data_IF_254043388603
#
_entry.id   IF_254043388603
#
_cell.length_a   1.000
_cell.length_b   1.000
_cell.length_c   1.000
_cell.angle_alpha   90.00
_cell.angle_beta   90.00
_cell.angle_gamma   90.00
#
_symmetry.space_group_name_H-M   'P 1'
#
loop_
_entity.id
_entity.type
_entity.pdbx_description
1 polymer ?
#
# COMPACT_ATOMS: atom_id res chain seq x y z
N UNK A 1 -9.41 2.60 3.10
CA UNK A 1 -8.68 1.57 2.44
C UNK A 1 -10.01 2.57 1.20
N UNK A 2 -9.59 2.77 0.27
CA UNK A 2 -9.83 3.22 -1.40
C UNK A 2 -9.83 1.89 -2.15
N UNK A 3 -10.66 1.84 -3.01
CA UNK A 3 -11.12 0.92 -3.78
C UNK A 3 -11.55 -0.79 -3.01
N UNK A 4 -12.41 -1.34 -3.32
CA UNK A 4 -13.11 -2.37 -2.65
C UNK A 4 -13.53 -3.55 -3.50
N UNK A 5 -12.77 -3.53 -4.72
CA UNK A 5 -12.77 -4.45 -5.38
C UNK A 5 -12.10 -5.39 -4.73
N UNK A 6 -11.48 -6.95 -6.13
CA UNK A 6 -10.91 -8.25 -5.17
C UNK A 6 -9.87 -7.70 -4.79
N UNK A 7 -9.11 -7.20 -4.66
CA UNK A 7 -7.72 -7.03 -4.55
C UNK A 7 -7.87 -5.69 -3.12
N UNK A 8 -8.48 -4.57 -3.07
CA UNK A 8 -9.03 -3.87 -1.95
C UNK A 8 -9.41 -4.92 -0.87
N UNK A 9 -10.22 -5.42 -1.22
CA UNK A 9 -10.84 -6.49 -0.22
C UNK A 9 -10.10 -7.59 0.90
N UNK A 10 -8.99 -8.10 -0.01
CA UNK A 10 -8.16 -9.02 0.23
C UNK A 10 -6.98 -7.61 1.46
N UNK A 11 -6.63 -6.47 0.68
CA UNK A 11 -5.94 -5.80 1.30
C UNK A 11 -6.65 -5.35 2.81
N UNK A 12 -7.64 -5.02 2.70
CA UNK A 12 -8.14 -5.07 3.81
C UNK A 12 -8.48 -5.86 5.34
N UNK A 13 -8.55 -7.25 4.58
CA UNK A 13 -8.40 -8.44 5.32
C UNK A 13 -7.34 -8.73 6.38
N UNK A 14 -6.18 -8.28 4.97
CA UNK A 14 -4.83 -8.05 5.68
C UNK A 14 -4.60 -7.49 6.66
N UNK A 15 -4.70 -5.77 6.41
CA UNK A 15 -4.88 -4.97 7.57
C UNK A 15 -5.66 -5.54 9.22
N UNK A 16 -6.64 -6.07 8.76
CA UNK A 16 -7.71 -6.55 9.68
C UNK A 16 -6.51 -7.24 10.63
N UNK A 17 -6.23 -8.51 9.57
CA UNK A 17 -5.51 -9.53 10.30
C UNK A 17 -4.09 -9.01 10.82
N UNK A 18 -3.72 -8.26 10.67
CA UNK A 18 -2.71 -7.00 11.25
C UNK A 18 -3.18 -6.19 12.50
N UNK A 19 -4.32 -6.51 12.98
CA UNK A 19 -4.93 -5.54 13.85
C UNK A 19 -4.81 -4.00 13.41
N UNK A 20 -5.01 -3.47 12.50
CA UNK A 20 -5.39 -2.13 12.17
C UNK A 20 -6.81 -2.63 11.86
N UNK A 21 -7.68 -1.40 12.52
CA UNK A 21 -8.91 -1.04 12.51
C UNK A 21 -10.07 -1.02 13.43
N UNK A 22 -11.04 -0.57 13.53
CA UNK A 22 -11.77 -0.04 12.48
C UNK A 22 -11.06 0.70 11.57
N UNK A 23 -12.00 0.39 10.30
CA UNK A 23 -11.60 2.25 9.38
C UNK A 23 -12.93 1.92 8.56
N UNK A 24 -12.42 2.53 7.27
CA UNK A 24 -13.15 3.50 6.39
C UNK A 24 -13.15 2.62 5.12
N UNK A 25 -14.04 2.25 4.64
CA UNK A 25 -13.82 1.64 2.96
C UNK A 25 -14.58 2.54 2.00
N UNK A 26 -14.20 3.20 1.36
CA UNK A 26 -14.62 3.32 -0.03
C UNK A 26 -14.60 2.97 -1.07
N UNK A 27 -15.02 3.31 -2.54
CA UNK A 27 -15.21 2.75 -3.81
C UNK A 27 -16.47 3.85 -4.54
N UNK A 28 -16.21 3.95 -5.90
CA UNK A 28 -17.15 4.78 -6.44
C UNK A 28 -18.54 3.24 -6.37
N UNK A 29 -18.35 2.43 -6.18
CA UNK A 29 -19.40 1.18 -6.49
C UNK A 29 -19.69 0.84 -4.29
N UNK A 30 -21.40 1.86 -4.23
CA UNK A 30 -20.98 1.73 -2.74
C UNK A 30 -21.71 0.21 -2.12
N UNK A 31 -22.10 0.04 -3.36
CA UNK A 31 -22.74 -1.58 -2.53
C UNK A 31 -21.51 -2.41 -1.98
N UNK A 32 -20.12 -2.12 -2.99
CA UNK A 32 -18.49 -2.83 -2.74
C UNK A 32 -18.24 -2.66 -1.65
N UNK A 33 -17.92 -0.84 -1.14
CA UNK A 33 -17.62 -0.67 0.38
C UNK A 33 -18.55 -1.24 0.97
N UNK A 34 -20.07 -0.97 1.04
CA UNK A 34 -21.26 -1.59 2.26
C UNK A 34 -20.42 -2.98 2.55
N UNK A 35 -20.64 -3.71 1.50
CA UNK A 35 -20.56 -5.14 1.87
C UNK A 35 -19.02 -5.61 2.41
N UNK A 36 -18.35 -4.84 2.26
CA UNK A 36 -16.46 -4.74 2.20
C UNK A 36 -16.07 -4.34 3.86
N UNK A 37 -17.08 -3.28 4.55
CA UNK A 37 -17.37 -2.78 5.64
C UNK A 37 -17.98 -3.93 6.69
N UNK A 38 -18.71 -4.17 6.12
CA UNK A 38 -19.89 -5.01 7.49
C UNK A 38 -19.12 -6.74 7.37
N UNK A 39 -18.42 -7.44 6.33
CA UNK A 39 -17.61 -7.99 6.79
C UNK A 39 -16.54 -7.84 7.52
N UNK A 40 -15.82 -6.47 7.90
CA UNK A 40 -14.71 -6.58 8.79
C UNK A 40 -15.35 -5.62 9.81
N UNK A 41 -16.57 -5.38 9.93
CA UNK A 41 -17.46 -4.45 11.15
C UNK A 41 -16.83 -3.02 11.12
N UNK A 42 -16.13 -2.50 9.36
CA UNK A 42 -15.57 -0.80 9.71
C UNK A 42 -16.76 -0.20 9.04
N UNK A 43 -16.39 0.59 8.67
CA UNK A 43 -17.75 1.60 7.99
C UNK A 43 -17.03 1.93 6.25
N UNK A 44 -18.29 1.81 5.98
CA UNK A 44 -18.55 2.90 4.32
C UNK A 44 -18.94 4.27 4.34
N UNK A 45 -17.54 4.82 3.75
CA UNK A 45 -17.54 6.49 3.89
C UNK A 45 -17.32 6.62 2.71
N UNK A 46 -16.80 8.03 2.62
CA UNK A 46 -16.46 9.16 1.38
C UNK A 46 -14.69 8.70 1.23
N UNK A 47 -14.51 8.90 0.00
CA UNK A 47 -12.99 9.18 -0.16
C UNK A 47 -12.01 10.38 1.18
N UNK A 48 -12.89 11.30 1.22
CA UNK A 48 -12.17 12.36 2.10
C UNK A 48 -11.95 11.62 3.67
N UNK A 49 -13.06 10.72 3.92
CA UNK A 49 -12.82 10.02 5.01
C UNK A 49 -11.95 8.72 5.30
N UNK A 50 -11.93 8.19 4.11
CA UNK A 50 -10.64 7.18 3.92
C UNK A 50 -9.43 7.69 3.82
N UNK A 51 -8.97 8.95 2.92
CA UNK A 51 -7.98 9.40 3.23
C UNK A 51 -7.36 10.06 3.97
N UNK A 52 -8.14 10.74 5.15
CA UNK A 52 -7.86 10.89 6.64
C UNK A 52 -7.63 9.80 7.78
N UNK A 53 -7.14 8.48 7.17
CA UNK A 53 -6.45 7.82 8.19
C UNK A 53 -5.17 7.90 8.61
N UNK A 54 -4.66 7.40 9.32
CA UNK A 54 -3.60 7.46 9.76
C UNK A 54 -2.79 6.05 8.74
N UNK A 55 -3.79 4.93 8.27
CA UNK A 55 -3.10 3.99 7.16
C UNK A 55 -4.38 4.15 6.13
N UNK A 56 -3.33 5.01 5.21
CA UNK A 56 -4.36 4.43 4.09
C UNK A 56 -3.99 3.96 2.85
N UNK A 57 -4.64 2.82 2.07
CA UNK A 57 -4.30 1.75 1.34
C UNK A 57 -5.59 1.92 -0.10
N UNK A 58 -4.63 2.75 -1.34
CA UNK A 58 -5.19 2.80 -2.22
C UNK A 58 -5.23 0.97 -3.45
N UNK A 59 -6.30 0.76 -3.80
CA UNK A 59 -6.16 -0.36 -4.70
C UNK A 59 -7.31 -0.26 -5.58
N UNK A 60 -7.02 1.06 -6.45
CA UNK A 60 -8.13 1.40 -7.53
C UNK A 60 -7.51 1.07 -9.22
N UNK A 61 -8.33 1.37 -10.07
CA UNK A 61 -7.66 0.47 -11.37
C UNK A 61 -6.59 1.92 -12.08
N UNK A 62 -6.28 2.86 -11.45
CA UNK A 62 -5.20 3.77 -11.27
C UNK A 62 -5.73 4.80 -12.89
N UNK A 63 -7.01 5.11 -13.64
CA UNK A 63 -6.99 5.51 -14.42
C UNK A 63 -6.94 7.13 -13.99
N UNK A 64 -7.72 7.60 -12.67
CA UNK A 64 -7.36 8.85 -12.59
C UNK A 64 -6.80 8.94 -10.88
N UNK A 65 -5.71 10.03 -10.69
CA UNK A 65 -5.34 9.96 -9.36
C UNK A 65 -6.30 10.02 -8.34
N UNK A 66 -6.84 9.19 -7.11
CA UNK A 66 -7.50 9.65 -5.75
C UNK A 66 -6.36 10.35 -4.70
N UNK A 67 -5.46 10.17 -4.76
CA UNK A 67 -4.73 10.93 -3.55
C UNK A 67 -3.87 11.86 -4.19
N UNK A 68 -4.07 13.25 -3.69
CA UNK A 68 -3.87 14.45 -4.54
C UNK A 68 -2.50 15.00 -3.01
N UNK A 69 -2.15 16.07 -3.44
CA UNK A 69 -0.99 16.86 -2.29
C UNK A 69 -1.30 17.08 -1.23
N UNK A 70 -2.63 17.95 -2.01
CA UNK A 70 -3.16 18.49 -0.27
C UNK A 70 -3.80 17.36 0.97
N UNK A 71 -4.04 15.84 0.56
CA UNK A 71 -4.55 14.74 1.30
C UNK A 71 -3.66 14.35 2.35
N UNK A 72 -2.17 14.59 2.09
CA UNK A 72 -0.94 14.10 2.62
C UNK A 72 -0.86 14.75 3.76
N UNK A 73 -1.67 13.97 5.05
CA UNK A 73 -1.03 15.10 6.34
C UNK A 73 -0.12 14.60 6.80
N UNK A 74 0.45 15.10 7.89
CA UNK A 74 1.50 14.82 8.90
C UNK A 74 1.26 13.45 9.32
N UNK A 75 2.21 12.29 9.51
CA UNK A 75 2.14 11.00 10.20
C UNK A 75 1.43 10.01 9.13
N UNK A 76 0.89 10.20 8.22
CA UNK A 76 0.42 9.11 7.30
C UNK A 76 1.20 8.25 6.99
N UNK A 77 0.83 7.19 6.68
CA UNK A 77 1.39 6.11 5.73
C UNK A 77 0.37 5.76 4.24
N UNK A 78 0.83 5.25 3.47
CA UNK A 78 0.03 5.29 2.67
C UNK A 78 0.71 4.19 1.74
N UNK A 79 -0.42 3.15 1.46
CA UNK A 79 0.26 2.07 0.40
C UNK A 79 -0.86 2.13 -0.94
N UNK A 80 0.09 1.70 -2.03
CA UNK A 80 0.02 2.09 -3.39
C UNK A 80 -0.12 0.52 -4.24
N UNK A 81 -0.83 0.14 -4.12
CA UNK A 81 -1.18 -0.85 -4.90
C UNK A 81 -1.67 -1.60 -5.68
N UNK A 82 -2.93 -0.25 -6.96
CA UNK A 82 -3.28 -0.60 -7.81
C UNK A 82 -2.55 -0.13 -9.32
N UNK A 83 -1.60 0.59 -9.34
CA UNK A 83 -0.53 1.17 -10.34
C UNK A 83 0.23 -0.22 -10.57
N UNK A 84 -0.14 -0.88 -11.72
CA UNK A 84 0.64 -2.16 -12.38
C UNK A 84 0.87 -2.24 -13.59
N UNK A 85 1.08 -0.67 -14.54
CA UNK A 85 1.12 -0.68 -15.71
C UNK A 85 1.44 0.48 -15.85
N UNK A 86 1.94 0.99 -17.55
CA UNK A 86 2.24 2.39 -17.72
C UNK A 86 1.13 3.26 -18.05
N UNK A 87 1.02 4.65 -17.84
CA UNK A 87 0.00 5.67 -17.70
C UNK A 87 -1.00 5.30 -16.33
N UNK A 88 -1.04 4.28 -15.72
CA UNK A 88 -1.83 3.86 -14.21
C UNK A 88 -0.87 4.84 -13.48
N UNK A 89 -1.68 5.72 -12.55
CA UNK A 89 -1.21 6.00 -10.80
C UNK A 89 -2.69 6.48 -10.12
N UNK A 90 -2.37 6.19 -9.21
CA UNK A 90 -3.65 6.27 -8.09
C UNK A 90 -3.12 7.61 -7.43
N UNK A 91 -2.38 7.89 -7.41
CA UNK A 91 -1.78 9.58 -6.51
C UNK A 91 -0.87 10.89 -7.86
N UNK A 92 -1.48 11.63 -7.33
CA UNK A 92 -0.54 12.69 -7.97
C UNK A 92 1.06 12.52 -7.98
N UNK A 93 2.14 13.23 -9.00
CA UNK A 93 3.14 13.13 -8.38
C UNK A 93 4.07 13.80 -7.32
N UNK A 94 3.28 15.03 -6.81
CA UNK A 94 3.29 16.07 -6.42
C UNK A 94 3.02 15.68 -4.33
N UNK A 95 1.84 14.45 -4.59
CA UNK A 95 1.54 13.62 -3.48
C UNK A 95 2.75 12.60 -3.32
N UNK A 96 3.18 11.71 -4.21
CA UNK A 96 4.29 10.53 -3.92
C UNK A 96 5.76 11.78 -3.71
N UNK A 97 5.96 12.87 -4.21
CA UNK A 97 7.26 13.13 -3.78
C UNK A 97 7.30 14.12 -2.24
N UNK A 98 5.95 14.33 -1.94
CA UNK A 98 5.92 14.66 -0.50
C UNK A 98 5.94 13.83 0.79
N UNK A 99 6.52 12.28 0.39
CA UNK A 99 6.67 10.99 1.13
C UNK A 99 8.54 10.85 1.17
N UNK A 100 7.70 10.12 2.19
CA UNK A 100 9.66 9.43 2.05
C UNK A 100 9.10 7.77 1.63
N UNK A 101 9.81 7.36 0.64
CA UNK A 101 9.63 6.46 -0.44
C UNK A 101 9.97 5.35 -0.24
N UNK A 102 9.27 4.34 -0.25
CA UNK A 102 9.43 2.63 0.07
C UNK A 102 9.07 2.11 -1.48
N UNK A 103 10.19 1.77 -2.29
CA UNK A 103 9.06 0.26 -2.86
C UNK A 103 9.93 -0.96 -2.78
N UNK A 104 9.09 -2.12 -3.37
CA UNK A 104 9.76 -3.47 -3.09
C UNK A 104 10.37 -3.84 -4.15
N UNK A 105 10.63 -3.12 -5.47
CA UNK A 105 11.77 -3.12 -6.74
C UNK A 105 11.63 -2.31 -7.42
N UNK A 106 12.55 -1.22 -7.20
CA UNK A 106 13.09 0.06 -8.16
C UNK A 106 12.62 -0.06 -9.55
N UNK A 107 13.23 -1.13 -10.50
CA UNK A 107 13.47 -1.83 -11.44
C UNK A 107 11.78 -1.79 -12.44
N UNK A 108 10.97 -2.29 -11.45
CA UNK A 108 9.35 -1.69 -11.80
C UNK A 108 8.88 -0.50 -10.92
N UNK A 109 8.81 -0.33 -10.46
CA UNK A 109 8.24 1.04 -9.23
C UNK A 109 8.50 2.04 -10.40
N UNK A 110 9.64 2.71 -10.67
CA UNK A 110 10.23 3.75 -11.64
C UNK A 110 9.80 3.80 -13.21
N UNK A 111 9.01 2.20 -13.84
CA UNK A 111 8.36 2.65 -14.47
C UNK A 111 7.18 1.85 -15.32
N UNK A 112 6.45 1.46 -14.31
CA UNK A 112 5.01 1.11 -14.47
C UNK A 112 4.15 1.02 -12.87
N UNK A 113 5.23 1.06 -11.81
CA UNK A 113 4.29 1.32 -10.33
C UNK A 113 3.82 2.54 -10.31
N UNK A 114 3.83 3.02 -8.75
CA UNK A 114 3.45 4.43 -8.39
C UNK A 114 3.90 5.40 -8.73
N UNK A 115 5.34 5.00 -8.62
CA UNK A 115 6.58 6.46 -8.69
C UNK A 115 6.67 6.41 -10.20
N UNK A 116 6.50 5.86 -11.35
CA UNK A 116 6.93 6.30 -12.29
C UNK A 116 6.36 7.29 -12.84
N UNK A 117 4.92 7.73 -12.43
CA UNK A 117 4.75 9.59 -12.47
C UNK A 117 5.57 10.40 -12.30
N UNK A 118 6.19 10.56 -10.42
CA UNK A 118 7.22 11.29 -10.43
C UNK A 118 8.40 11.21 -10.76
N UNK A 119 9.09 10.20 -10.99
CA UNK A 119 10.16 9.55 -11.68
C UNK A 119 9.80 10.15 -13.09
N UNK A 120 9.00 10.26 -13.83
CA UNK A 120 9.13 10.96 -15.38
C UNK A 120 8.83 12.76 -15.61
N UNK A 121 8.26 13.03 -13.84
CA UNK A 121 8.33 14.91 -14.11
C UNK A 121 9.55 15.22 -13.30
N UNK A 122 10.64 14.14 -13.03
CA UNK A 122 12.10 14.44 -12.70
C UNK A 122 11.58 15.05 -11.28
N UNK A 123 11.13 14.42 -10.27
CA UNK A 123 10.19 14.80 -8.75
C UNK A 123 10.87 13.69 -7.92
N UNK A 124 11.33 12.64 -8.32
CA UNK A 124 12.22 11.79 -7.66
C UNK A 124 13.09 10.48 -8.47
N UNK A 125 13.88 10.54 -7.67
CA UNK A 125 15.22 10.10 -8.45
C UNK A 125 15.51 8.40 -7.32
N UNK A 126 16.17 7.84 -8.01
CA UNK A 126 16.62 6.41 -7.30
C UNK A 126 16.87 6.38 -6.04
N UNK A 127 17.67 7.90 -5.53
CA UNK A 127 18.60 8.09 -4.53
C UNK A 127 17.28 8.49 -3.25
N UNK A 128 16.29 8.57 -3.44
CA UNK A 128 15.04 9.27 -2.70
C UNK A 128 14.36 7.91 -2.36
N UNK A 129 14.24 6.54 -3.15
CA UNK A 129 13.79 5.87 -2.77
C UNK A 129 14.74 4.38 -1.93
N UNK A 130 13.38 3.85 -1.07
CA UNK A 130 14.48 3.12 -0.11
C UNK A 130 13.57 1.40 -0.33
N UNK A 131 14.38 0.26 -0.59
CA UNK A 131 13.83 -1.04 -1.21
C UNK A 131 13.24 -1.67 0.46
N UNK A 132 11.94 -1.87 0.25
CA UNK A 132 11.46 -2.57 1.49
C UNK A 132 11.96 -3.51 2.00
N UNK A 133 12.77 -4.78 1.40
CA UNK A 133 13.77 -5.33 1.49
C UNK A 133 15.14 -5.58 2.35
N UNK A 134 15.40 -3.92 2.18
CA UNK A 134 16.62 -3.13 2.96
C UNK A 134 16.42 -3.49 4.79
N UNK A 135 14.76 -2.30 4.45
CA UNK A 135 14.08 -2.19 6.11
C UNK A 135 13.76 -3.36 6.75
N UNK A 136 13.07 -4.44 5.80
CA UNK A 136 13.30 -5.30 6.41
C UNK A 136 14.86 -6.58 7.20
N UNK A 137 15.34 -5.95 6.33
CA UNK A 137 16.70 -6.79 7.01
C UNK A 137 17.43 -6.24 8.15
N UNK A 138 17.11 -4.41 8.22
CA UNK A 138 17.63 -4.17 9.12
C UNK A 138 18.98 -3.01 8.53
N UNK A 139 18.88 -3.48 7.19
CA UNK A 139 19.99 -2.73 6.25
C UNK A 139 19.89 -1.22 6.11
N UNK A 140 18.66 -0.85 5.96
CA UNK A 140 18.22 0.53 6.60
C UNK A 140 16.82 1.23 6.96
N UNK A 141 16.81 2.17 7.50
CA UNK A 141 16.25 2.56 8.16
C UNK A 141 13.96 2.63 7.70
N UNK A 142 13.35 2.11 8.70
CA UNK A 142 12.15 2.28 7.84
C UNK A 142 11.55 3.94 8.57
N UNK A 143 10.56 4.26 8.70
CA UNK A 143 9.94 5.62 9.18
C UNK A 143 10.90 6.00 10.47
N UNK A 144 11.01 6.90 10.65
CA UNK A 144 12.02 7.47 11.26
C UNK A 144 11.33 8.56 12.57
N UNK A 145 9.96 8.78 12.50
CA UNK A 145 9.53 9.72 13.15
C UNK A 145 7.57 9.60 13.33
N UNK A 146 6.88 9.88 14.17
CA UNK A 146 5.96 10.05 14.01
C UNK A 146 5.19 11.08 13.19
N UNK A 147 5.63 11.57 12.70
CA UNK A 147 4.99 12.89 11.84
C UNK A 147 5.77 13.01 10.57
N UNK A 148 6.84 11.74 9.96
CA UNK A 148 6.90 11.56 8.71
C UNK A 148 6.08 10.60 7.86
N UNK A 149 5.74 11.50 6.74
CA UNK A 149 4.80 10.61 5.65
C UNK A 149 5.52 9.41 4.80
N UNK A 150 4.65 8.39 5.36
CA UNK A 150 5.62 7.36 4.30
C UNK A 150 4.59 7.09 3.05
N UNK A 151 5.01 6.72 1.74
CA UNK A 151 4.63 6.08 0.79
C UNK A 151 5.02 4.69 0.12
N UNK A 152 4.58 3.59 0.50
CA UNK A 152 4.85 2.51 -0.16
C UNK A 152 4.40 2.18 -1.11
N UNK A 153 5.46 2.14 -2.72
CA UNK A 153 4.48 1.58 -3.77
C UNK A 153 5.07 -0.35 -3.90
N UNK A 154 3.57 -0.93 -4.51
CA UNK A 154 3.71 -2.28 -4.23
C UNK A 154 3.69 -3.19 -5.56
N UNK A 155 4.70 -3.09 -6.89
CA UNK A 155 4.16 -3.87 -8.27
C UNK A 155 4.16 -4.81 -7.69
N UNK A 156 4.22 -6.06 -6.84
CA UNK A 156 3.98 -7.18 -6.90
C UNK A 156 5.53 -8.07 -7.45
N UNK A 157 5.95 -9.57 -6.57
CA UNK A 157 7.50 -10.07 -7.06
C UNK A 157 7.09 -10.90 -6.76
N UNK A 158 7.65 -11.83 -8.19
CA UNK A 158 7.24 -13.31 -8.24
C UNK A 158 8.10 -14.44 -7.04
N UNK A 159 9.00 -13.54 -6.57
CA UNK A 159 9.25 -14.32 -5.07
C UNK A 159 8.17 -14.37 -4.09
N UNK A 160 7.39 -13.36 -3.85
CA UNK A 160 6.44 -13.53 -3.31
C UNK A 160 5.28 -14.01 -3.70
N UNK A 161 4.70 -14.89 -4.41
CA UNK A 161 3.93 -15.68 -5.00
C UNK A 161 4.50 -17.11 -4.90
N UNK A 162 5.63 -17.36 -4.93
CA UNK A 162 7.10 -18.47 -4.81
C UNK A 162 6.98 -19.10 -3.06
N UNK A 163 7.01 -17.75 -2.14
CA UNK A 163 7.32 -18.12 -0.76
C UNK A 163 5.77 -18.39 -0.70
N UNK A 164 4.92 -17.92 -1.03
CA UNK A 164 3.09 -18.53 -0.85
C UNK A 164 3.18 -19.98 -1.51
N UNK A 165 3.31 -20.26 -2.09
CA UNK A 165 3.28 -21.91 -3.26
C UNK A 165 4.27 -22.85 -2.36
N UNK A 166 5.26 -22.22 -2.00
CA UNK A 166 6.03 -22.84 -0.71
C UNK A 166 5.38 -22.98 0.78
N UNK A 167 5.01 -22.31 1.14
CA UNK A 167 4.09 -22.01 2.55
C UNK A 167 3.34 -23.02 2.47
N UNK A 168 2.18 -22.94 1.52
CA UNK A 168 0.81 -23.67 1.02
C UNK A 168 1.78 -25.34 1.00
N UNK A 169 1.79 -25.43 -0.29
CA UNK A 169 2.66 -26.81 -0.26
C UNK A 169 3.93 -27.70 0.44
N UNK A 170 4.38 -26.71 1.60
CA UNK A 170 5.46 -27.50 2.59
C UNK A 170 4.43 -27.69 3.72
N UNK A 171 3.29 -27.07 4.14
CA UNK A 171 2.87 -26.90 5.37
C UNK A 171 1.71 -27.53 5.76
N UNK A 172 2.02 -28.60 5.74
CA UNK A 172 1.35 -29.75 6.34
C UNK A 172 2.27 -30.40 7.65
N UNK A 173 3.23 -29.18 8.26
CA UNK A 173 3.75 -29.20 9.09
C UNK A 173 3.84 -28.14 10.05
N UNK A 174 2.68 -28.42 11.39
CA UNK A 174 3.49 -27.68 12.50
C UNK A 174 4.25 -27.16 12.80
N UNK A 175 4.35 -25.37 13.41
CA UNK A 175 5.68 -25.03 13.99
C UNK A 175 5.70 -25.71 15.58
N UNK A 176 6.66 -26.69 15.37
CA UNK A 176 7.55 -27.07 16.61
C UNK A 176 8.21 -26.20 16.94
N UNK A 177 8.29 -25.36 18.57
CA UNK A 177 9.07 -24.84 18.89
C UNK A 177 9.54 -23.31 19.16
N UNK A 178 9.01 -23.25 20.24
CA UNK A 178 8.97 -22.10 21.02
C UNK A 178 10.64 -21.45 20.41
N UNK A 179 10.75 -20.55 19.98
CA UNK A 179 11.20 -19.01 20.17
C UNK A 179 10.98 -18.17 21.20
N UNK A 180 11.71 -18.29 22.02
CA UNK A 180 12.00 -17.69 23.44
C UNK A 180 12.44 -15.64 22.66
N UNK A 181 11.83 -15.32 23.19
CA UNK A 181 12.54 -13.76 23.76
C UNK A 181 12.58 -13.38 25.36
#
# INVERSE_FOLDING_TARGET
>A
LVGCGLHGAWAARCLAAAEYGPGICFDPDPDAAGRLAGELGWEAGSLEEALAQDVVTCVTPGNQPVLRAGDVQPGIHINMLGADGPGKAEAEPEAVAACRLFCDEWAQASHGGELAGAVDAGLVSREDVTDLGAVLTGAERGRSGPQETTLFDSTGLAIQDLALCHAVLGGGAEPSGKVAL
#
